data_IF_035794883211
#
_entry.id   IF_035794883211
#
_cell.length_a   1.000
_cell.length_b   1.000
_cell.length_c   1.000
_cell.angle_alpha   90.00
_cell.angle_beta   90.00
_cell.angle_gamma   90.00
#
_symmetry.space_group_name_H-M   'P 1'
#
loop_
_entity.id
_entity.type
_entity.pdbx_description
1 polymer ?
#
# COMPACT_ATOMS: atom_id res chain seq x y z
N UNK A 1 0.26 -12.57 -9.02
CA UNK A 1 -1.49 -12.70 -9.18
C UNK A 1 -2.10 -13.47 -8.22
N UNK A 2 -1.33 -14.80 -7.57
CA UNK A 2 -1.73 -15.27 -6.23
C UNK A 2 -1.76 -14.59 -5.19
N UNK A 3 -0.80 -13.86 -4.64
CA UNK A 3 -0.86 -12.57 -3.71
C UNK A 3 -1.86 -12.26 -2.87
N UNK A 4 -2.56 -11.48 -4.21
CA UNK A 4 -3.84 -10.84 -3.82
C UNK A 4 -5.25 -11.96 -3.30
N UNK A 5 -5.08 -12.85 -3.82
CA UNK A 5 -6.46 -13.47 -3.57
C UNK A 5 -6.64 -14.08 -1.30
N UNK A 6 -4.97 -14.22 -0.88
CA UNK A 6 -4.99 -14.32 0.36
C UNK A 6 -5.20 -13.03 1.19
N UNK A 7 -5.70 -12.27 0.63
CA UNK A 7 -6.26 -11.07 1.11
C UNK A 7 -7.56 -10.63 1.34
N UNK A 8 -7.97 -10.75 2.81
CA UNK A 8 -9.47 -10.47 3.04
C UNK A 8 -9.60 -8.90 2.27
N UNK A 9 -10.74 -8.90 1.89
CA UNK A 9 -10.79 -7.44 0.96
C UNK A 9 -11.64 -6.70 1.85
N UNK A 10 -12.53 -7.03 2.87
CA UNK A 10 -13.15 -6.23 3.47
C UNK A 10 -12.53 -5.71 4.80
N UNK A 11 -11.60 -6.71 5.65
CA UNK A 11 -10.97 -5.88 6.98
C UNK A 11 -9.52 -5.24 6.05
N UNK A 12 -9.15 -5.22 5.25
CA UNK A 12 -8.19 -4.40 4.27
C UNK A 12 -9.12 -2.94 4.19
N UNK A 13 -10.60 -2.88 3.35
CA UNK A 13 -11.06 -2.07 3.15
C UNK A 13 -11.43 -1.34 4.41
N UNK A 14 -11.36 -1.81 5.06
CA UNK A 14 -12.25 -1.11 6.76
C UNK A 14 -10.74 -0.54 7.68
N UNK A 15 -9.83 -0.73 7.69
CA UNK A 15 -8.71 -0.66 7.91
C UNK A 15 -7.83 0.91 7.10
N UNK A 16 -8.21 0.71 5.78
CA UNK A 16 -8.03 1.86 4.90
C UNK A 16 -8.82 2.99 5.20
N UNK A 17 -9.84 2.83 4.96
CA UNK A 17 -11.07 4.20 5.26
C UNK A 17 -10.70 4.73 6.78
N UNK A 18 -10.72 3.32 7.59
CA UNK A 18 -10.36 4.26 8.81
C UNK A 18 -9.17 5.06 9.02
N UNK A 19 -7.95 4.70 8.09
CA UNK A 19 -6.37 5.62 8.13
C UNK A 19 -7.16 6.83 7.43
N UNK A 20 -7.80 6.58 6.22
CA UNK A 20 -8.60 8.14 5.69
C UNK A 20 -9.35 8.96 6.67
N UNK A 21 -9.94 8.56 7.94
CA UNK A 21 -10.95 9.48 8.66
C UNK A 21 -10.11 10.21 9.44
N UNK A 22 -8.72 9.36 10.22
CA UNK A 22 -8.00 9.50 11.18
C UNK A 22 -6.89 11.10 10.49
N UNK A 23 -6.44 10.33 9.38
CA UNK A 23 -5.30 11.74 8.68
C UNK A 23 -6.26 12.96 8.61
N UNK A 24 -7.35 13.06 8.43
CA UNK A 24 -8.15 13.77 7.97
C UNK A 24 -8.37 14.22 6.40
N UNK A 25 -8.07 13.29 5.33
CA UNK A 25 -7.99 12.46 3.98
C UNK A 25 -9.67 13.08 3.27
N UNK A 26 -10.72 12.71 3.94
CA UNK A 26 -11.60 12.22 4.16
C UNK A 26 -12.12 13.34 3.61
N UNK A 27 -11.35 14.62 4.56
CA UNK A 27 -12.86 15.87 4.22
C UNK A 27 -12.25 16.83 2.95
N UNK A 28 -11.02 16.62 2.73
CA UNK A 28 -10.67 16.71 1.29
C UNK A 28 -11.42 16.44 -0.13
N UNK A 29 -11.04 15.02 0.43
CA UNK A 29 -12.20 14.30 -0.67
C UNK A 29 -13.71 15.12 -1.20
N UNK A 30 -14.68 14.98 0.57
CA UNK A 30 -15.87 15.41 0.57
C UNK A 30 -16.02 16.88 -0.12
N UNK A 31 -15.05 17.85 0.50
CA UNK A 31 -14.99 18.83 -0.59
C UNK A 31 -14.83 18.84 -1.40
N UNK A 32 -14.45 18.32 -2.53
CA UNK A 32 -14.10 18.39 -3.65
C UNK A 32 -15.23 17.36 -4.29
N UNK A 33 -15.99 17.03 -3.59
CA UNK A 33 -17.11 16.16 -3.97
C UNK A 33 -18.41 17.24 -3.83
N UNK A 34 -18.03 17.69 -2.92
CA UNK A 34 -19.69 18.64 -2.77
C UNK A 34 -19.13 19.96 -3.61
N UNK A 35 -17.88 20.49 -3.93
CA UNK A 35 -17.69 21.60 -5.36
C UNK A 35 -18.26 20.77 -6.81
N UNK A 36 -17.76 19.65 -6.78
CA UNK A 36 -17.99 18.64 -7.91
C UNK A 36 -19.61 18.77 -7.98
N UNK A 37 -20.19 18.16 -7.17
CA UNK A 37 -21.53 17.90 -7.50
C UNK A 37 -22.49 19.50 -7.29
N UNK A 38 -22.05 20.41 -6.69
CA UNK A 38 -22.16 21.95 -7.01
C UNK A 38 -22.34 22.14 -8.33
N UNK A 39 -21.12 22.09 -9.18
CA UNK A 39 -20.92 22.70 -10.22
C UNK A 39 -21.65 22.01 -11.04
N UNK A 40 -21.83 20.42 -11.02
CA UNK A 40 -22.39 19.62 -12.22
C UNK A 40 -24.31 20.25 -11.85
N UNK A 41 -24.49 20.28 -11.05
CA UNK A 41 -25.73 20.57 -10.84
C UNK A 41 -26.38 22.28 -11.14
N UNK A 42 -25.44 22.78 -10.90
CA UNK A 42 -25.29 24.31 -11.86
C UNK A 42 -25.26 24.27 -13.25
N UNK A 43 -24.27 23.32 -14.22
CA UNK A 43 -24.18 23.39 -15.43
C UNK A 43 -25.22 22.60 -15.75
N UNK A 44 -26.15 21.52 -15.19
CA UNK A 44 -26.80 20.74 -15.85
C UNK A 44 -28.14 21.36 -15.78
N UNK A 45 -28.68 22.51 -15.08
CA UNK A 45 -29.92 22.73 -14.78
C UNK A 45 -31.06 22.28 -15.73
N UNK A 46 -30.70 22.88 -16.84
CA UNK A 46 -31.82 22.87 -18.03
C UNK A 46 -32.20 20.96 -18.23
N UNK A 47 -30.53 20.57 -18.47
CA UNK A 47 -31.24 19.01 -18.42
C UNK A 47 -31.55 17.86 -17.28
N UNK A 48 -31.36 18.35 -16.10
CA UNK A 48 -32.61 17.92 -14.75
C UNK A 48 -33.43 18.32 -14.97
N UNK A 49 -34.69 19.69 -15.12
CA UNK A 49 -35.39 20.12 -15.73
C UNK A 49 -36.24 18.94 -16.80
N UNK A 50 -35.61 19.07 -17.54
CA UNK A 50 -36.17 18.04 -18.57
C UNK A 50 -36.26 16.74 -18.25
N UNK A 51 -35.01 16.21 -17.50
CA UNK A 51 -35.36 14.84 -17.18
C UNK A 51 -36.55 14.32 -15.97
N UNK A 52 -36.54 16.16 -15.42
CA UNK A 52 -37.70 16.03 -14.47
C UNK A 52 -39.26 15.86 -15.34
N UNK A 53 -39.57 16.59 -16.25
CA UNK A 53 -40.62 16.41 -17.12
C UNK A 53 -40.72 15.38 -17.45
N UNK A 54 -39.98 14.87 -18.04
CA UNK A 54 -40.19 13.32 -18.92
C UNK A 54 -40.74 12.22 -17.63
N UNK A 55 -39.87 12.17 -16.53
CA UNK A 55 -40.46 11.26 -15.50
C UNK A 55 -41.91 11.48 -14.90
N UNK A 56 -42.17 12.75 -14.73
CA UNK A 56 -43.61 13.14 -14.22
C UNK A 56 -44.66 12.73 -14.86
N UNK A 57 -45.74 12.50 -13.96
CA UNK A 57 -47.06 11.56 -14.63
C UNK A 57 -47.82 12.46 -15.34
N UNK A 58 -48.34 11.69 -16.48
CA UNK A 58 -49.10 12.93 -17.09
C UNK A 58 -50.31 13.66 -16.82
N UNK A 59 -50.59 13.22 -15.61
CA UNK A 59 -51.77 14.08 -14.65
C UNK A 59 -51.41 15.53 -14.09
N UNK A 60 -49.87 15.37 -14.18
CA UNK A 60 -49.26 16.75 -13.10
C UNK A 60 -49.06 17.78 -14.66
N UNK A 61 -49.99 18.80 -14.20
CA UNK A 61 -49.40 20.51 -15.27
C UNK A 61 -48.04 21.08 -14.87
N UNK A 62 -47.87 21.18 -16.56
CA UNK A 62 -46.82 21.67 -16.81
C UNK A 62 -45.99 23.12 -15.43
N UNK A 63 -46.88 23.49 -15.17
CA UNK A 63 -46.77 25.03 -14.14
C UNK A 63 -46.71 24.26 -12.87
N UNK A 64 -47.05 23.43 -12.03
CA UNK A 64 -46.73 22.81 -10.97
C UNK A 64 -45.84 21.69 -10.78
N UNK A 65 -44.93 20.94 -11.80
CA UNK A 65 -43.61 20.60 -12.56
C UNK A 65 -42.54 21.11 -12.71
N UNK A 66 -42.76 22.26 -12.98
CA UNK A 66 -42.05 23.80 -13.34
C UNK A 66 -41.51 23.77 -11.78
N UNK A 67 -42.32 24.59 -10.62
CA UNK A 67 -42.64 24.91 -9.56
C UNK A 67 -41.95 23.84 -8.62
N UNK A 68 -42.57 22.72 -8.94
CA UNK A 68 -41.81 21.36 -7.90
C UNK A 68 -40.48 21.55 -8.40
N UNK A 69 -39.72 21.36 -9.70
CA UNK A 69 -38.64 21.15 -9.87
C UNK A 69 -37.41 22.62 -9.50
N UNK A 70 -37.95 24.11 -9.45
CA UNK A 70 -37.08 25.35 -8.87
C UNK A 70 -37.28 25.26 -7.42
N UNK A 71 -38.20 24.21 -6.77
CA UNK A 71 -38.17 24.42 -5.50
C UNK A 71 -37.18 23.39 -4.68
N UNK A 72 -37.41 22.35 -5.25
CA UNK A 72 -36.31 20.96 -5.33
C UNK A 72 -35.04 21.15 -5.22
N UNK A 73 -34.94 21.90 -6.97
CA UNK A 73 -33.68 22.51 -7.20
C UNK A 73 -32.73 23.33 -6.25
N UNK A 74 -33.32 24.32 -6.22
CA UNK A 74 -33.09 25.54 -4.98
C UNK A 74 -32.64 25.17 -3.97
N UNK A 75 -33.80 23.84 -3.21
CA UNK A 75 -33.35 23.46 -1.90
C UNK A 75 -32.42 22.77 -1.50
N UNK A 76 -32.32 21.55 -2.64
CA UNK A 76 -31.02 20.96 -2.97
C UNK A 76 -29.80 21.85 -3.22
N UNK A 77 -29.91 22.90 -3.88
CA UNK A 77 -28.16 24.03 -4.22
C UNK A 77 -27.76 24.67 -2.70
N UNK A 78 -28.69 24.80 -1.80
CA UNK A 78 -28.93 25.61 -0.51
C UNK A 78 -28.19 24.92 0.58
N UNK A 79 -28.45 23.82 0.70
CA UNK A 79 -28.37 22.54 1.34
C UNK A 79 -27.33 22.62 0.75
N UNK A 80 -26.37 22.15 -0.03
CA UNK A 80 -25.01 21.77 -0.83
C UNK A 80 -24.34 22.86 -0.17
N UNK A 81 -24.58 24.42 -0.57
CA UNK A 81 -23.92 25.48 -0.04
C UNK A 81 -23.74 25.57 1.47
N UNK A 82 -24.92 25.39 2.48
CA UNK A 82 -24.86 25.11 3.78
C UNK A 82 -23.97 24.58 4.29
N UNK A 83 -23.80 23.03 3.30
CA UNK A 83 -22.50 21.75 4.08
C UNK A 83 -21.37 22.58 3.73
N UNK A 84 -21.26 23.17 2.90
CA UNK A 84 -19.70 23.36 2.05
C UNK A 84 -19.30 24.38 2.80
N UNK A 85 -20.10 25.32 3.06
CA UNK A 85 -19.62 26.88 4.06
C UNK A 85 -19.57 26.76 5.18
N UNK A 86 -20.08 25.80 6.43
CA UNK A 86 -19.96 25.19 7.35
C UNK A 86 -19.52 24.13 7.74
N UNK A 87 -18.31 23.96 8.12
CA UNK A 87 -17.51 22.67 8.26
C UNK A 87 -17.87 21.36 9.71
N UNK A 88 -18.43 22.49 10.69
CA UNK A 88 -18.92 22.00 11.35
C UNK A 88 -20.50 21.50 11.32
N UNK A 89 -21.15 21.56 10.21
CA UNK A 89 -22.19 21.15 9.69
C UNK A 89 -22.44 19.92 10.37
N UNK A 90 -23.82 19.59 10.83
CA UNK A 90 -24.60 18.43 11.48
C UNK A 90 -24.03 16.94 10.23
N UNK A 91 -24.41 17.52 9.04
CA UNK A 91 -24.40 16.12 8.39
C UNK A 91 -23.08 16.04 7.83
N UNK A 92 -22.05 16.46 8.08
CA UNK A 92 -20.61 16.48 7.96
C UNK A 92 -20.27 14.93 9.13
N UNK A 93 -20.48 16.05 10.01
CA UNK A 93 -20.53 14.91 11.70
C UNK A 93 -21.19 13.50 11.42
N UNK A 94 -22.70 13.35 11.26
CA UNK A 94 -23.14 11.78 10.57
C UNK A 94 -22.21 11.22 9.76
N UNK A 95 -21.95 11.64 8.79
CA UNK A 95 -21.54 11.01 7.46
C UNK A 95 -19.99 10.43 7.95
N UNK A 96 -19.00 11.37 8.81
CA UNK A 96 -18.01 10.92 9.41
C UNK A 96 -18.50 9.37 10.37
N UNK A 97 -19.43 9.83 11.51
CA UNK A 97 -19.80 8.79 12.19
C UNK A 97 -20.18 7.66 11.32
N UNK A 98 -21.20 7.83 9.97
CA UNK A 98 -21.44 6.58 9.24
C UNK A 98 -20.44 5.98 8.97
N UNK A 99 -19.55 6.54 8.14
CA UNK A 99 -17.97 6.02 7.77
C UNK A 99 -17.27 5.15 9.05
N UNK A 100 -17.00 5.64 10.01
CA UNK A 100 -16.46 5.12 11.25
C UNK A 100 -17.19 3.91 11.61
N UNK A 101 -18.61 3.75 11.41
CA UNK A 101 -19.41 2.92 11.78
C UNK A 101 -19.00 1.63 11.07
N UNK A 102 -18.98 1.82 9.43
CA UNK A 102 -18.98 1.46 8.21
C UNK A 102 -17.41 0.57 8.26
N UNK A 103 -16.23 1.68 8.87
CA UNK A 103 -14.91 0.90 8.52
C UNK A 103 -15.03 0.08 9.91
N UNK A 104 -15.11 0.47 10.57
CA UNK A 104 -15.83 -1.03 11.97
C UNK A 104 -16.31 -2.51 11.67
N UNK A 105 -17.57 -2.30 10.56
CA UNK A 105 -18.08 -3.31 10.41
C UNK A 105 -17.35 -4.13 9.37
N UNK A 106 -16.75 -3.52 8.88
CA UNK A 106 -15.93 -3.97 7.27
C UNK A 106 -14.85 -4.65 8.03
N UNK A 107 -14.55 -4.51 9.37
CA UNK A 107 -12.90 -5.24 9.76
C UNK A 107 -13.91 -6.56 10.57
N UNK A 108 -14.88 -6.28 10.95
CA UNK A 108 -15.26 -7.63 12.09
C UNK A 108 -17.22 -7.89 11.39
N UNK A 109 -17.87 -7.33 10.73
CA UNK A 109 -18.52 -7.85 10.09
C UNK A 109 -18.70 -9.11 9.38
N UNK A 110 -18.69 -10.54 9.60
CA UNK A 110 -19.02 -11.78 8.68
C UNK A 110 -19.98 -11.77 7.61
N UNK A 111 -20.83 -10.69 7.53
CA UNK A 111 -21.65 -10.90 6.57
C UNK A 111 -20.96 -9.72 5.51
N UNK A 112 -20.09 -9.19 5.87
CA UNK A 112 -19.33 -7.73 4.86
C UNK A 112 -18.31 -8.34 4.18
N UNK A 113 -17.73 -9.56 5.47
CA UNK A 113 -16.13 -10.25 4.70
C UNK A 113 -16.82 -11.06 3.74
N UNK A 114 -18.11 -11.60 3.92
CA UNK A 114 -18.47 -12.54 2.54
C UNK A 114 -18.93 -11.76 1.46
N UNK A 115 -19.24 -10.89 1.17
CA UNK A 115 -19.78 -9.62 0.51
C UNK A 115 -18.54 -8.75 -0.35
N UNK A 116 -17.59 -8.83 0.69
CA UNK A 116 -16.44 -8.22 0.38
C UNK A 116 -15.33 -9.15 -0.66
N UNK A 117 -15.51 -10.98 0.39
CA UNK A 117 -14.77 -11.60 -0.81
C UNK A 117 -15.56 -12.10 -2.43
N UNK A 118 -16.84 -11.99 -2.81
CA UNK A 118 -18.02 -11.66 -3.79
C UNK A 118 -17.14 -10.81 -4.89
N UNK A 119 -17.24 -9.24 -4.47
CA UNK A 119 -17.07 -8.38 -5.07
C UNK A 119 -15.61 -8.27 -5.22
N UNK A 120 -14.49 -9.03 -4.25
CA UNK A 120 -12.99 -9.07 -4.76
C UNK A 120 -13.08 -10.16 -5.69
N UNK A 121 -13.62 -11.12 -6.03
CA UNK A 121 -14.06 -12.50 -6.89
C UNK A 121 -14.60 -11.92 -8.37
N UNK A 122 -15.44 -10.93 -8.01
CA UNK A 122 -15.97 -10.44 -9.21
C UNK A 122 -15.17 -9.77 -10.32
N UNK A 123 -14.55 -8.25 -9.46
CA UNK A 123 -13.26 -7.70 -10.00
C UNK A 123 -12.51 -8.17 -10.20
N UNK A 124 -11.94 -9.15 -9.74
CA UNK A 124 -10.79 -10.57 -9.98
C UNK A 124 -10.33 -11.09 -11.73
N UNK A 125 -12.48 -11.16 -11.63
CA UNK A 125 -12.79 -12.07 -12.86
C UNK A 125 -13.02 -11.28 -14.19
N UNK A 126 -13.26 -9.83 -13.92
CA UNK A 126 -13.65 -9.59 -15.22
C UNK A 126 -12.35 -8.94 -16.21
N UNK A 127 -11.98 -9.62 -17.01
CA UNK A 127 -10.78 -9.50 -18.01
C UNK A 127 -10.39 -7.90 -18.28
N UNK A 128 -11.30 -7.10 -18.46
CA UNK A 128 -10.82 -5.60 -18.59
C UNK A 128 -10.51 -4.68 -17.54
N UNK A 129 -10.33 -5.17 -16.36
CA UNK A 129 -10.22 -4.89 -14.98
C UNK A 129 -8.59 -5.80 -14.97
N UNK A 130 -7.98 -6.54 -15.38
CA UNK A 130 -7.03 -7.24 -15.25
C UNK A 130 -5.87 -6.45 -16.43
N UNK A 131 -6.81 -6.27 -17.74
CA UNK A 131 -6.01 -5.63 -18.68
C UNK A 131 -5.27 -4.59 -18.19
N UNK A 132 -6.48 -3.45 -17.45
CA UNK A 132 -6.11 -2.70 -17.27
C UNK A 132 -5.29 -1.72 -15.82
N UNK A 133 -5.03 -2.81 -14.87
CA UNK A 133 -4.56 -2.99 -13.89
C UNK A 133 -2.62 -3.56 -14.45
N UNK A 134 -2.39 -4.54 -14.91
CA UNK A 134 -1.73 -4.59 -15.99
C UNK A 134 -1.04 -3.46 -16.49
N UNK A 135 -1.37 -2.61 -17.66
CA UNK A 135 -1.48 -1.55 -17.98
C UNK A 135 -1.07 -0.42 -16.74
N UNK A 136 -1.67 -0.08 -15.74
CA UNK A 136 -1.47 0.76 -14.51
C UNK A 136 -0.16 0.64 -14.10
N UNK A 137 -0.25 -1.32 -13.66
CA UNK A 137 1.28 -1.08 -12.97
C UNK A 137 3.00 -1.39 -14.23
N UNK A 138 2.71 -1.09 -15.59
CA UNK A 138 3.66 -1.50 -16.33
C UNK A 138 3.61 0.47 -16.26
N UNK A 139 2.82 0.86 -16.39
CA UNK A 139 2.81 2.42 -16.32
C UNK A 139 3.51 2.77 -15.12
N UNK A 140 3.36 2.55 -13.79
CA UNK A 140 4.01 3.09 -12.29
C UNK A 140 5.11 2.20 -12.59
N UNK A 141 5.28 1.01 -12.88
CA UNK A 141 7.17 0.72 -13.15
C UNK A 141 7.73 1.77 -13.82
N UNK A 142 6.66 2.06 -15.20
CA UNK A 142 7.61 3.28 -16.55
C UNK A 142 7.89 4.53 -15.80
N UNK A 143 6.73 5.01 -14.94
CA UNK A 143 7.48 6.44 -14.24
C UNK A 143 8.01 6.06 -12.82
N UNK A 144 8.33 4.99 -12.27
CA UNK A 144 9.53 4.56 -11.44
C UNK A 144 10.74 4.71 -12.01
N UNK A 145 11.21 4.11 -13.29
CA UNK A 145 12.08 3.98 -13.74
C UNK A 145 12.78 5.23 -14.20
N UNK A 146 11.89 5.82 -14.76
CA UNK A 146 11.84 6.95 -15.58
C UNK A 146 12.29 8.36 -14.03
N UNK A 147 11.39 7.77 -12.94
CA UNK A 147 11.55 8.70 -11.99
C UNK A 147 12.99 8.59 -11.45
N UNK A 148 13.76 7.31 -11.34
CA UNK A 148 15.39 6.79 -11.16
C UNK A 148 16.37 7.40 -11.84
N UNK A 149 15.87 7.42 -13.04
CA UNK A 149 16.70 7.68 -14.56
C UNK A 149 16.69 9.31 -14.68
N UNK A 150 15.73 10.14 -14.53
CA UNK A 150 15.48 11.99 -14.27
C UNK A 150 15.09 12.13 -13.05
N UNK A 151 15.95 12.44 -12.41
CA UNK A 151 15.48 13.09 -11.17
C UNK A 151 14.58 14.17 -11.37
N UNK A 152 14.61 15.18 -12.56
CA UNK A 152 13.96 16.62 -12.59
C UNK A 152 12.84 16.65 -13.58
N UNK A 153 12.43 15.08 -13.91
CA UNK A 153 11.33 15.36 -14.16
C UNK A 153 9.66 15.99 -13.72
N UNK A 154 8.99 16.56 -13.99
CA UNK A 154 7.65 17.23 -13.47
C UNK A 154 7.09 15.75 -12.12
N UNK A 155 6.75 14.84 -12.61
CA UNK A 155 6.34 13.75 -12.22
C UNK A 155 6.77 13.71 -11.01
N UNK A 156 8.29 13.52 -10.74
CA UNK A 156 9.48 12.82 -10.00
C UNK A 156 9.35 14.27 -8.80
N UNK A 157 9.22 15.58 -9.54
CA UNK A 157 9.26 16.92 -8.16
C UNK A 157 8.00 16.58 -7.69
N UNK A 158 6.95 16.51 -8.39
CA UNK A 158 5.43 16.45 -7.54
C UNK A 158 5.09 15.03 -7.00
N UNK A 159 5.81 14.08 -6.65
CA UNK A 159 5.73 12.88 -6.35
C UNK A 159 6.83 13.04 -4.74
N UNK A 160 8.41 13.94 -5.14
CA UNK A 160 9.27 14.09 -3.99
C UNK A 160 8.10 14.90 -3.42
N UNK A 161 7.47 16.06 -3.71
CA UNK A 161 6.86 16.90 -2.84
C UNK A 161 5.64 16.79 -2.00
N UNK A 162 4.79 15.65 -2.52
CA UNK A 162 3.91 14.42 -1.96
C UNK A 162 4.45 13.80 -1.16
N UNK A 163 5.20 13.31 -0.65
CA UNK A 163 6.29 12.18 0.38
C UNK A 163 6.60 13.13 1.04
N UNK A 164 7.35 14.36 0.76
CA UNK A 164 8.20 15.65 1.82
C UNK A 164 6.92 15.58 2.55
N UNK A 165 5.60 16.51 1.94
CA UNK A 165 4.60 16.89 2.82
C UNK A 165 3.86 16.14 3.46
N UNK A 166 4.05 14.72 3.45
CA UNK A 166 3.50 13.67 4.21
C UNK A 166 4.03 13.09 5.30
N UNK A 167 5.52 12.87 4.88
CA UNK A 167 6.26 12.87 6.16
C UNK A 167 6.91 13.97 7.14
N UNK A 168 6.60 15.35 6.65
CA UNK A 168 6.31 16.52 7.80
C UNK A 168 5.16 16.54 8.72
N UNK A 169 4.00 15.97 8.13
CA UNK A 169 3.05 15.84 8.94
C UNK A 169 3.19 14.82 9.41
N UNK A 170 3.73 13.97 9.16
CA UNK A 170 4.10 12.46 10.40
C UNK A 170 4.98 13.06 11.36
N UNK A 171 5.91 13.97 10.97
CA UNK A 171 6.82 14.08 11.97
C UNK A 171 5.97 15.36 12.51
N UNK A 172 5.43 15.72 12.77
CA UNK A 172 4.68 17.20 13.62
C UNK A 172 3.69 16.34 14.49
N UNK A 173 2.98 15.48 14.23
CA UNK A 173 1.91 14.45 15.08
C UNK A 173 2.96 12.86 15.91
N UNK A 174 3.13 13.38 16.90
CA UNK A 174 3.66 12.21 17.82
C UNK A 174 3.24 10.69 17.81
N UNK A 175 1.46 10.99 17.25
CA UNK A 175 0.24 9.53 17.44
C UNK A 175 0.27 9.18 16.21
N UNK A 176 0.76 10.18 15.30
CA UNK A 176 0.42 9.46 13.65
C UNK A 176 1.80 8.71 13.83
N UNK A 177 2.61 9.38 14.44
CA UNK A 177 4.24 8.33 14.32
C UNK A 177 4.24 7.10 14.98
N UNK A 178 3.02 6.75 16.22
CA UNK A 178 3.13 5.80 17.08
C UNK A 178 2.38 4.35 15.79
N UNK A 179 1.17 5.55 15.24
CA UNK A 179 0.34 4.38 14.49
C UNK A 179 0.89 4.10 13.11
N UNK A 180 2.17 4.77 12.61
CA UNK A 180 2.73 4.62 11.50
C UNK A 180 3.81 3.34 11.60
N UNK A 181 4.30 3.04 13.11
CA UNK A 181 5.15 2.64 13.41
C UNK A 181 4.76 1.35 13.93
N UNK A 182 3.56 1.14 14.59
CA UNK A 182 2.30 -0.30 14.44
C UNK A 182 1.83 -0.81 13.29
N UNK A 183 2.13 0.28 12.30
CA UNK A 183 1.60 -0.54 10.75
C UNK A 183 2.51 -0.83 10.38
N UNK A 184 4.04 -0.43 10.41
CA UNK A 184 5.04 -1.01 9.68
C UNK A 184 5.80 -2.39 10.00
N UNK A 185 5.68 -2.16 11.22
CA UNK A 185 6.03 -3.28 12.53
C UNK A 185 5.04 -4.65 11.99
N UNK A 186 4.01 -4.21 11.82
CA UNK A 186 2.68 -5.26 11.69
C UNK A 186 3.20 -5.82 10.02
N UNK A 187 3.09 -4.83 9.31
CA UNK A 187 3.23 -5.14 7.74
C UNK A 187 4.50 -5.84 7.72
N UNK A 188 5.99 -5.68 7.85
CA UNK A 188 7.29 -6.11 8.25
C UNK A 188 7.20 -7.77 8.95
N UNK A 189 6.41 -7.59 10.21
CA UNK A 189 6.24 -9.33 10.81
C UNK A 189 4.78 -10.43 9.86
N UNK A 190 4.18 -9.68 8.96
CA UNK A 190 3.56 -10.24 8.49
C UNK A 190 4.08 -10.86 6.78
N UNK A 191 5.24 -9.78 6.22
CA UNK A 191 6.10 -9.83 5.16
C UNK A 191 6.98 -11.22 5.78
N UNK A 192 8.02 -10.87 7.25
CA UNK A 192 8.59 -12.34 7.51
C UNK A 192 7.99 -13.25 7.47
N UNK A 193 6.97 -13.66 8.23
CA UNK A 193 6.51 -14.85 8.57
C UNK A 193 6.25 -15.47 7.15
N UNK A 194 5.69 -14.81 5.80
CA UNK A 194 5.15 -15.32 4.84
C UNK A 194 6.23 -15.59 3.94
N UNK A 195 7.53 -14.26 4.01
CA UNK A 195 9.16 -14.79 3.19
C UNK A 195 9.81 -15.84 3.49
N UNK A 196 9.33 -16.42 5.02
CA UNK A 196 10.64 -16.95 5.65
C UNK A 196 10.34 -18.48 5.22
N UNK A 197 9.09 -19.01 5.30
CA UNK A 197 8.41 -20.15 4.41
C UNK A 197 9.51 -20.14 2.51
N UNK A 198 9.02 -19.40 2.00
CA UNK A 198 9.33 -18.83 0.45
C UNK A 198 11.36 -18.91 0.30
N UNK A 199 11.80 -18.21 1.29
CA UNK A 199 13.48 -18.33 1.30
C UNK A 199 13.97 -19.57 1.76
N UNK A 200 13.25 -19.95 2.46
CA UNK A 200 13.98 -21.80 3.02
C UNK A 200 13.59 -22.36 1.92
N UNK A 201 12.56 -22.85 1.04
CA UNK A 201 12.00 -23.39 0.08
C UNK A 201 13.08 -22.91 -1.26
N UNK A 202 13.60 -21.98 -1.67
CA UNK A 202 14.09 -21.28 -2.51
C UNK A 202 15.46 -21.60 -1.98
N UNK A 203 16.44 -21.80 -1.09
CA UNK A 203 17.41 -22.07 -0.60
C UNK A 203 17.85 -23.56 -0.91
N UNK A 204 16.15 -24.70 0.08
CA UNK A 204 16.55 -26.05 0.20
C UNK A 204 16.72 -26.66 -1.89
N UNK A 205 15.48 -26.19 -2.65
CA UNK A 205 15.88 -26.45 -3.93
C UNK A 205 16.69 -25.91 -4.76
N UNK A 206 17.89 -24.76 -4.57
CA UNK A 206 18.67 -24.57 -4.75
C UNK A 206 20.00 -25.27 -4.60
N UNK A 207 20.04 -25.92 -3.27
CA UNK A 207 21.22 -26.78 -2.96
C UNK A 207 20.96 -28.09 -3.28
N UNK A 208 19.16 -28.26 -3.55
CA UNK A 208 18.89 -29.84 -4.01
C UNK A 208 19.29 -30.12 -5.67
N UNK A 209 19.75 -28.83 -6.25
CA UNK A 209 19.84 -28.37 -7.75
C UNK A 209 21.47 -28.59 -7.70
N UNK A 210 22.58 -28.72 -6.60
CA UNK A 210 23.68 -28.61 -6.64
C UNK A 210 24.33 -29.59 -6.69
N UNK A 211 25.08 -30.48 -8.31
CA UNK A 211 25.38 -31.24 -8.22
C UNK A 211 26.50 -31.35 -7.29
N UNK A 212 26.60 -32.86 -6.19
CA UNK A 212 27.37 -32.79 -4.97
C UNK A 212 28.91 -33.15 -5.50
N UNK A 213 29.20 -33.44 -6.88
CA UNK A 213 30.33 -33.70 -7.44
C UNK A 213 31.14 -32.78 -8.03
N UNK A 214 30.68 -31.69 -8.59
CA UNK A 214 30.98 -30.21 -8.88
C UNK A 214 31.38 -29.30 -7.46
N UNK A 215 30.05 -29.62 -6.64
CA UNK A 215 29.88 -28.72 -5.39
C UNK A 215 31.47 -29.31 -4.56
N UNK A 216 31.72 -30.42 -4.26
CA UNK A 216 32.74 -30.89 -3.54
C UNK A 216 34.40 -30.02 -3.66
N UNK A 217 34.55 -30.30 -5.59
CA UNK A 217 35.73 -30.08 -6.40
C UNK A 217 35.62 -28.54 -5.92
N UNK A 218 34.80 -27.67 -5.91
CA UNK A 218 35.05 -26.56 -5.53
C UNK A 218 35.27 -26.16 -4.30
N UNK A 219 34.70 -26.76 -3.63
CA UNK A 219 35.39 -26.47 -1.76
C UNK A 219 36.02 -27.54 -1.74
N UNK A 220 36.76 -28.29 -2.36
CA UNK A 220 38.45 -28.69 -1.83
C UNK A 220 39.31 -27.68 -2.73
N UNK A 221 38.86 -26.64 -4.09
CA UNK A 221 40.31 -26.04 -3.98
C UNK A 221 40.14 -24.84 -3.41
N UNK A 222 38.59 -24.45 -2.79
CA UNK A 222 39.07 -23.47 -1.90
C UNK A 222 39.53 -23.55 -0.51
N UNK A 223 38.76 -24.72 -0.37
CA UNK A 223 39.33 -24.83 1.55
C UNK A 223 40.63 -25.49 1.58
N UNK A 224 41.29 -26.01 0.54
CA UNK A 224 42.75 -26.44 0.34
C UNK A 224 43.94 -25.69 0.69
N UNK A 225 43.68 -24.77 0.23
CA UNK A 225 44.81 -23.21 0.56
C UNK A 225 44.58 -23.05 2.06
N UNK A 226 43.38 -23.45 2.46
CA UNK A 226 43.55 -22.75 4.17
C UNK A 226 43.89 -24.27 4.91
N UNK A 227 43.89 -25.18 4.49
CA UNK A 227 44.30 -26.16 5.95
C UNK A 227 45.84 -26.46 5.28
N UNK A 228 46.56 -25.97 3.96
CA UNK A 228 47.74 -25.94 4.02
C UNK A 228 48.39 -25.01 4.73
N UNK A 229 47.87 -24.19 4.90
CA UNK A 229 48.58 -22.66 5.75
C UNK A 229 49.12 -23.48 7.32
N UNK A 230 47.68 -24.05 8.32
CA UNK A 230 47.84 -24.86 9.27
C UNK A 230 49.04 -25.98 9.20
N UNK A 231 49.23 -26.65 8.08
CA UNK A 231 50.64 -27.43 8.27
C UNK A 231 52.22 -26.92 7.63
N UNK A 232 51.77 -25.64 7.10
CA UNK A 232 53.22 -24.74 6.84
C UNK A 232 53.56 -24.07 8.12
N UNK A 233 52.62 -23.55 8.72
CA UNK A 233 52.57 -22.97 10.25
C UNK A 233 53.04 -24.26 11.19
N UNK A 234 52.33 -25.02 11.44
CA UNK A 234 52.99 -26.11 12.40
C UNK A 234 54.39 -26.90 12.04
N UNK A 235 54.71 -27.04 10.76
CA UNK A 235 56.16 -27.52 10.20
C UNK A 235 56.97 -26.14 10.79
N UNK A 236 57.01 -24.09 10.50
CA UNK A 236 57.77 -23.81 10.76
C UNK A 236 57.79 -23.29 12.10
N UNK A 237 56.79 -23.22 12.81
CA UNK A 237 56.75 -23.65 14.52
C UNK A 237 57.72 -24.37 14.72
N UNK A 238 57.40 -25.88 14.83
CA UNK A 238 58.03 -26.79 15.28
C UNK A 238 59.36 -27.09 14.87
N UNK A 239 59.71 -26.41 13.77
CA UNK A 239 61.46 -26.03 13.52
C UNK A 239 62.11 -25.30 14.52
N UNK A 240 61.84 -24.02 14.76
CA UNK A 240 61.53 -23.02 15.36
C UNK A 240 62.13 -23.17 16.87
N UNK A 241 61.27 -23.55 17.55
CA UNK A 241 60.95 -24.26 18.74
C UNK A 241 62.17 -25.69 18.65
N UNK A 242 62.34 -26.54 17.94
CA UNK A 242 63.23 -27.55 17.86
C UNK A 242 64.90 -26.54 17.94
N UNK A 243 64.79 -26.16 17.28
CA UNK A 243 66.37 -24.88 16.88
C UNK A 243 66.82 -24.31 18.39
N UNK A 244 65.93 -24.04 18.93
CA UNK A 244 65.86 -23.18 20.12
C UNK A 244 65.76 -23.95 21.22
N UNK A 245 65.38 -24.97 21.42
CA UNK A 245 65.60 -26.24 22.62
C UNK A 245 66.76 -26.89 22.25
N UNK A 246 67.37 -27.03 20.66
CA UNK A 246 68.60 -27.39 20.42
C UNK A 246 69.63 -26.58 21.26
N UNK A 247 69.32 -25.02 20.84
CA UNK A 247 70.60 -23.97 20.95
C UNK A 247 70.57 -23.71 22.84
N UNK A 248 69.44 -23.74 23.82
CA UNK A 248 69.55 -23.82 24.57
C UNK A 248 69.76 -24.99 25.62
N UNK A 249 69.88 -25.95 25.06
CA UNK A 249 70.69 -27.76 25.55
C UNK A 249 71.83 -27.34 25.42
N UNK A 250 72.43 -26.86 24.11
CA UNK A 250 73.72 -26.56 24.40
C UNK A 250 74.78 -25.32 24.45
N UNK A 251 73.62 -24.64 25.54
CA UNK A 251 74.22 -23.24 26.59
C UNK A 251 74.20 -23.88 27.74
N UNK A 252 73.36 -24.77 28.44
CA UNK A 252 73.18 -25.30 29.57
C UNK A 252 73.65 -26.68 29.93
N UNK A 253 74.55 -27.16 28.82
CA UNK A 253 75.69 -28.27 28.45
C UNK A 253 76.90 -27.74 29.35
#
# INVERSE_FOLDING_TARGET
>A
TDQIRDVEAAPLAGRVLEMAIEVGTHDHLFDSALVAVENFLQDNREMLRDRLRNESPWWIPESIDDRIFLKIYDSVYRFLGEINQNPDHDFRSELERRSRDLAARLQNDPELAIKGEEIKAEILSHPEVRRWAQGLWLALKDAIITAADDPSSDLSLRLNDAVIRGADRVLADPELQERLNRWVTTAVRHMTERLSGQVATLISSTVERWDAQDTAERIEVQVGRDLQFIRINGTLVGGLAGVVIHGLGQLIG
#
